data_IF_265847525085
#
_entry.id   IF_265847525085
#
_cell.length_a   1.000
_cell.length_b   1.000
_cell.length_c   1.000
_cell.angle_alpha   90.00
_cell.angle_beta   90.00
_cell.angle_gamma   90.00
#
_symmetry.space_group_name_H-M   'P 1'
#
loop_
_entity.id
_entity.type
_entity.pdbx_description
1 polymer ?
2 non-polymer ?
3 non-polymer ?
4 non-polymer ?
5 water ?
#
# COMPACT_ATOMS: atom_id res chain seq x y z
N UNK A 10 25.40 12.90 -4.15
CA UNK A 10 24.60 14.09 -3.84
C UNK A 10 23.11 13.78 -3.99
N UNK A 11 22.80 12.85 -4.90
CA UNK A 11 21.41 12.52 -5.23
C UNK A 11 20.99 11.27 -4.48
N UNK A 12 19.98 11.40 -3.64
CA UNK A 12 19.46 10.26 -2.90
C UNK A 12 18.57 9.42 -3.80
N UNK A 13 18.54 8.12 -3.52
CA UNK A 13 17.50 7.29 -4.11
C UNK A 13 16.15 7.83 -3.68
N UNK A 14 15.19 7.83 -4.61
CA UNK A 14 13.82 8.27 -4.36
C UNK A 14 12.90 7.11 -4.68
N UNK A 15 12.30 6.53 -3.65
CA UNK A 15 11.46 5.35 -3.82
C UNK A 15 10.02 5.81 -3.84
N UNK A 16 9.36 5.63 -4.96
CA UNK A 16 8.03 6.17 -5.20
C UNK A 16 6.98 5.08 -4.92
N UNK A 17 6.29 5.23 -3.78
CA UNK A 17 5.30 4.29 -3.25
C UNK A 17 3.91 4.83 -3.47
N UNK A 18 2.99 3.97 -3.89
CA UNK A 18 1.59 4.33 -4.06
C UNK A 18 0.76 3.40 -3.19
N UNK A 19 -0.08 4.00 -2.34
CA UNK A 19 -1.13 3.30 -1.59
C UNK A 19 -2.37 3.16 -2.46
N UNK A 20 -2.83 1.92 -2.62
CA UNK A 20 -4.07 1.63 -3.32
C UNK A 20 -4.92 0.72 -2.45
N UNK A 21 -6.19 0.67 -2.78
CA UNK A 21 -7.14 -0.12 -2.02
C UNK A 21 -8.44 0.65 -1.89
N UNK A 22 -9.51 -0.10 -1.58
CA UNK A 22 -10.83 0.50 -1.54
C UNK A 22 -10.98 1.36 -0.28
N UNK A 23 -12.15 1.99 -0.18
CA UNK A 23 -12.36 3.00 0.85
C UNK A 23 -12.33 2.42 2.26
N UNK A 24 -11.72 3.19 3.16
CA UNK A 24 -11.80 2.88 4.56
C UNK A 24 -10.87 1.79 5.03
N UNK A 25 -9.97 1.30 4.17
CA UNK A 25 -9.17 0.15 4.56
C UNK A 25 -7.99 0.55 5.43
N UNK A 26 -7.58 1.82 5.38
CA UNK A 26 -6.44 2.27 6.15
C UNK A 26 -5.28 2.88 5.37
N UNK A 27 -5.51 3.22 4.10
CA UNK A 27 -4.45 3.82 3.31
C UNK A 27 -3.90 5.06 3.98
N UNK A 28 -4.81 5.96 4.37
CA UNK A 28 -4.33 7.21 4.94
C UNK A 28 -3.78 6.99 6.33
N UNK A 29 -4.44 6.15 7.13
CA UNK A 29 -3.97 5.89 8.49
C UNK A 29 -2.60 5.23 8.50
N UNK A 30 -2.36 4.29 7.60
CA UNK A 30 -1.03 3.71 7.49
C UNK A 30 0.00 4.77 7.11
N UNK A 31 -0.35 5.62 6.14
CA UNK A 31 0.57 6.63 5.66
C UNK A 31 0.92 7.58 6.78
N UNK A 32 -0.10 8.04 7.52
CA UNK A 32 0.10 9.05 8.55
C UNK A 32 0.79 8.45 9.77
N UNK A 33 0.53 7.17 10.09
CA UNK A 33 1.32 6.51 11.13
C UNK A 33 2.78 6.44 10.72
N UNK A 34 3.05 6.04 9.49
CA UNK A 34 4.43 5.97 9.04
C UNK A 34 5.07 7.34 9.03
N UNK A 35 4.35 8.35 8.56
CA UNK A 35 4.96 9.66 8.40
C UNK A 35 5.14 10.37 9.72
N UNK A 36 4.12 10.32 10.60
CA UNK A 36 4.06 11.24 11.73
C UNK A 36 3.87 10.54 13.06
N UNK A 37 3.84 9.21 13.09
CA UNK A 37 3.76 8.49 14.35
C UNK A 37 2.49 8.87 15.11
N UNK A 38 1.40 9.00 14.37
CA UNK A 38 0.08 9.30 14.91
C UNK A 38 -0.94 8.41 14.22
N UNK A 39 -1.86 7.85 15.00
CA UNK A 39 -3.03 7.18 14.46
C UNK A 39 -4.12 8.24 14.23
N UNK A 40 -4.48 8.43 12.96
CA UNK A 40 -5.40 9.47 12.51
C UNK A 40 -6.67 8.79 12.00
N UNK A 41 -7.81 9.12 12.61
CA UNK A 41 -9.03 8.36 12.40
C UNK A 41 -10.09 9.07 11.57
N UNK A 42 -9.91 10.34 11.26
CA UNK A 42 -10.90 11.06 10.48
C UNK A 42 -10.24 11.83 9.37
N UNK A 43 -9.36 11.17 8.62
CA UNK A 43 -8.76 11.83 7.47
C UNK A 43 -9.71 11.78 6.28
N UNK A 44 -9.91 12.95 5.66
CA UNK A 44 -10.88 13.12 4.59
C UNK A 44 -10.84 11.94 3.62
N UNK A 45 -11.92 11.17 3.52
CA UNK A 45 -11.88 9.99 2.64
C UNK A 45 -11.57 10.29 1.20
N UNK A 46 -11.93 11.49 0.70
CA UNK A 46 -11.73 11.85 -0.70
C UNK A 46 -10.42 12.59 -0.97
N UNK A 47 -9.58 12.79 0.05
CA UNK A 47 -8.35 13.57 -0.07
C UNK A 47 -7.20 12.65 -0.48
N UNK A 48 -6.63 12.90 -1.65
CA UNK A 48 -5.41 12.24 -2.07
C UNK A 48 -4.26 13.22 -1.93
N UNK A 49 -3.13 12.72 -1.42
CA UNK A 49 -2.01 13.59 -1.10
C UNK A 49 -0.74 12.77 -1.21
N UNK A 50 0.38 13.47 -1.39
CA UNK A 50 1.69 12.86 -1.44
C UNK A 50 2.51 13.32 -0.23
N UNK A 51 3.43 12.45 0.18
CA UNK A 51 4.22 12.61 1.39
C UNK A 51 5.65 12.25 1.05
N UNK A 52 6.60 12.97 1.61
CA UNK A 52 8.01 12.66 1.38
C UNK A 52 8.78 12.75 2.68
N UNK A 53 9.64 11.76 2.90
CA UNK A 53 10.42 11.64 4.12
C UNK A 53 11.78 11.04 3.80
N UNK A 54 12.82 11.54 4.43
CA UNK A 54 14.10 10.86 4.40
C UNK A 54 14.04 9.69 5.39
N UNK A 55 14.53 8.53 4.96
CA UNK A 55 14.62 7.37 5.85
C UNK A 55 15.88 6.59 5.53
N UNK A 56 16.45 5.97 6.55
CA UNK A 56 17.69 5.21 6.42
C UNK A 56 17.29 3.75 6.19
N UNK A 57 17.47 3.28 4.96
CA UNK A 57 17.05 1.95 4.51
C UNK A 57 18.27 1.06 4.45
N UNK A 58 18.35 0.10 5.36
CA UNK A 58 19.50 -0.80 5.41
C UNK A 58 20.80 0.00 5.40
N UNK A 59 20.79 1.12 6.12
CA UNK A 59 21.97 1.94 6.30
C UNK A 59 22.19 3.01 5.24
N UNK A 60 21.40 3.03 4.18
CA UNK A 60 21.51 4.03 3.11
C UNK A 60 20.42 5.07 3.31
N UNK A 61 20.81 6.35 3.36
CA UNK A 61 19.80 7.40 3.37
C UNK A 61 19.13 7.44 1.99
N UNK A 62 17.81 7.38 2.00
CA UNK A 62 16.99 7.47 0.81
C UNK A 62 15.82 8.39 1.12
N UNK A 63 15.10 8.75 0.08
CA UNK A 63 13.84 9.47 0.21
C UNK A 63 12.71 8.54 -0.19
N UNK A 64 11.66 8.48 0.62
CA UNK A 64 10.42 7.80 0.26
C UNK A 64 9.40 8.87 -0.09
N UNK A 65 8.73 8.64 -1.21
CA UNK A 65 7.58 9.44 -1.64
C UNK A 65 6.37 8.52 -1.60
N UNK A 66 5.33 8.92 -0.88
CA UNK A 66 4.13 8.12 -0.73
C UNK A 66 2.96 8.88 -1.33
N UNK A 67 2.32 8.29 -2.33
CA UNK A 67 1.06 8.80 -2.86
C UNK A 67 -0.08 8.04 -2.21
N UNK A 68 -0.82 8.75 -1.36
CA UNK A 68 -1.98 8.21 -0.68
C UNK A 68 -3.19 8.47 -1.54
N UNK A 69 -3.62 7.47 -2.30
CA UNK A 69 -4.69 7.69 -3.26
C UNK A 69 -6.04 7.63 -2.56
N UNK A 70 -7.07 8.19 -3.21
CA UNK A 70 -8.37 8.28 -2.56
C UNK A 70 -9.52 7.98 -3.51
N UNK A 71 -9.26 7.38 -4.66
CA UNK A 71 -10.31 6.95 -5.57
C UNK A 71 -11.14 8.05 -6.19
N UNK A 72 -10.96 9.30 -5.77
CA UNK A 72 -11.77 10.40 -6.28
C UNK A 72 -11.58 10.56 -7.79
N UNK A 73 -10.33 10.59 -8.23
CA UNK A 73 -10.03 10.65 -9.65
C UNK A 73 -10.64 9.46 -10.34
N UNK A 74 -11.65 9.74 -11.16
CA UNK A 74 -12.33 8.71 -11.90
C UNK A 74 -11.89 8.65 -13.34
N UNK A 75 -11.16 9.66 -13.81
CA UNK A 75 -10.74 9.74 -15.21
C UNK A 75 -9.54 8.83 -15.45
N UNK A 76 -9.77 7.77 -16.23
CA UNK A 76 -8.85 6.63 -16.24
C UNK A 76 -7.45 7.03 -16.66
N UNK A 77 -7.34 7.97 -17.61
CA UNK A 77 -6.00 8.39 -18.04
C UNK A 77 -5.21 9.00 -16.88
N UNK A 78 -5.87 9.76 -16.02
CA UNK A 78 -5.20 10.38 -14.88
C UNK A 78 -4.80 9.34 -13.85
N UNK A 79 -5.73 8.43 -13.55
CA UNK A 79 -5.43 7.33 -12.63
C UNK A 79 -4.26 6.52 -13.14
N UNK A 80 -4.27 6.21 -14.44
CA UNK A 80 -3.16 5.46 -15.01
C UNK A 80 -1.86 6.25 -14.95
N UNK A 81 -1.91 7.56 -15.18
CA UNK A 81 -0.71 8.38 -15.04
C UNK A 81 -0.17 8.30 -13.63
N UNK A 82 -1.05 8.36 -12.62
CA UNK A 82 -0.58 8.24 -11.24
C UNK A 82 0.09 6.89 -11.01
N UNK A 83 -0.49 5.81 -11.55
CA UNK A 83 0.12 4.50 -11.35
C UNK A 83 1.43 4.37 -12.11
N UNK A 84 1.49 4.91 -13.33
CA UNK A 84 2.69 4.80 -14.14
C UNK A 84 3.88 5.41 -13.42
N UNK A 85 3.63 6.49 -12.67
CA UNK A 85 4.70 7.17 -11.96
C UNK A 85 5.17 6.38 -10.74
N UNK A 86 4.34 5.49 -10.22
CA UNK A 86 4.72 4.73 -9.05
C UNK A 86 5.75 3.65 -9.38
N UNK A 87 6.65 3.41 -8.43
CA UNK A 87 7.61 2.33 -8.53
C UNK A 87 7.22 1.11 -7.72
N UNK A 88 6.43 1.28 -6.66
CA UNK A 88 6.00 0.15 -5.86
C UNK A 88 4.65 0.46 -5.25
N UNK A 89 3.94 -0.60 -4.90
CA UNK A 89 2.54 -0.45 -4.50
C UNK A 89 2.27 -1.17 -3.20
N UNK A 90 1.62 -0.49 -2.27
CA UNK A 90 1.01 -1.15 -1.12
C UNK A 90 -0.48 -1.30 -1.43
N UNK A 91 -0.89 -2.54 -1.61
CA UNK A 91 -2.26 -2.86 -2.01
C UNK A 91 -2.96 -3.28 -0.74
N UNK A 92 -3.74 -2.35 -0.19
CA UNK A 92 -4.28 -2.47 1.16
C UNK A 92 -5.73 -2.91 1.09
N UNK A 93 -6.09 -3.83 1.97
CA UNK A 93 -7.49 -4.13 2.25
C UNK A 93 -7.62 -4.16 3.75
N UNK A 94 -8.85 -4.17 4.24
CA UNK A 94 -9.12 -4.36 5.66
C UNK A 94 -9.49 -5.80 5.93
N UNK A 95 -8.84 -6.41 6.91
CA UNK A 95 -9.20 -7.76 7.25
C UNK A 95 -10.63 -7.85 7.77
N UNK A 96 -11.25 -6.72 8.13
CA UNK A 96 -12.63 -6.73 8.63
C UNK A 96 -13.66 -6.52 7.53
N UNK A 97 -13.25 -6.39 6.27
CA UNK A 97 -14.21 -6.12 5.21
C UNK A 97 -13.87 -6.97 3.99
N UNK A 98 -14.62 -8.06 3.82
CA UNK A 98 -14.34 -8.99 2.74
C UNK A 98 -14.36 -8.29 1.39
N UNK A 99 -15.31 -7.36 1.19
CA UNK A 99 -15.41 -6.73 -0.11
C UNK A 99 -14.15 -5.96 -0.46
N UNK A 100 -13.46 -5.42 0.55
CA UNK A 100 -12.20 -4.71 0.27
C UNK A 100 -11.11 -5.67 -0.18
N UNK A 101 -11.11 -6.88 0.35
CA UNK A 101 -10.20 -7.91 -0.13
C UNK A 101 -10.53 -8.29 -1.55
N UNK A 102 -11.81 -8.49 -1.85
CA UNK A 102 -12.19 -8.80 -3.23
C UNK A 102 -11.70 -7.70 -4.17
N UNK A 103 -11.81 -6.45 -3.73
CA UNK A 103 -11.46 -5.31 -4.56
C UNK A 103 -9.98 -5.27 -4.90
N UNK A 104 -9.13 -5.95 -4.13
CA UNK A 104 -7.71 -5.83 -4.40
C UNK A 104 -7.37 -6.35 -5.78
N UNK A 105 -8.15 -7.30 -6.29
CA UNK A 105 -7.86 -7.83 -7.62
C UNK A 105 -7.90 -6.73 -8.67
N UNK A 106 -8.84 -5.78 -8.53
CA UNK A 106 -8.97 -4.70 -9.50
C UNK A 106 -7.75 -3.80 -9.48
N UNK A 107 -7.28 -3.44 -8.29
CA UNK A 107 -6.09 -2.60 -8.21
C UNK A 107 -4.89 -3.32 -8.80
N UNK A 108 -4.78 -4.61 -8.52
CA UNK A 108 -3.70 -5.40 -9.11
C UNK A 108 -3.74 -5.30 -10.62
N UNK A 109 -4.92 -5.50 -11.21
CA UNK A 109 -5.00 -5.46 -12.66
C UNK A 109 -4.70 -4.07 -13.19
N UNK A 110 -5.18 -3.04 -12.50
CA UNK A 110 -4.91 -1.68 -12.95
C UNK A 110 -3.42 -1.42 -12.98
N UNK A 111 -2.72 -1.85 -11.94
CA UNK A 111 -1.28 -1.68 -11.85
C UNK A 111 -0.56 -2.46 -12.95
N UNK A 112 -0.94 -3.73 -13.12
CA UNK A 112 -0.30 -4.54 -14.15
C UNK A 112 -0.51 -3.98 -15.55
N UNK A 113 -1.71 -3.46 -15.84
CA UNK A 113 -1.98 -2.90 -17.17
C UNK A 113 -1.04 -1.74 -17.46
N UNK A 114 -0.72 -0.96 -16.43
CA UNK A 114 0.09 0.23 -16.61
C UNK A 114 1.57 -0.09 -16.53
N UNK A 115 1.98 -0.89 -15.54
CA UNK A 115 3.40 -1.16 -15.35
C UNK A 115 3.89 -2.27 -16.27
N UNK A 116 2.97 -3.13 -16.74
CA UNK A 116 3.26 -4.18 -17.72
C UNK A 116 4.37 -5.11 -17.21
N UNK A 117 4.38 -5.35 -15.92
CA UNK A 117 5.46 -6.13 -15.31
C UNK A 117 4.86 -6.80 -14.09
N UNK A 118 4.67 -8.11 -14.18
CA UNK A 118 4.06 -8.87 -13.11
C UNK A 118 4.92 -8.92 -11.87
N UNK A 119 6.17 -8.47 -11.95
CA UNK A 119 7.04 -8.44 -10.79
C UNK A 119 7.18 -7.03 -10.24
N UNK A 120 6.24 -6.15 -10.57
CA UNK A 120 6.32 -4.79 -10.04
C UNK A 120 6.36 -4.86 -8.51
N UNK A 121 7.23 -4.11 -7.84
CA UNK A 121 7.19 -4.10 -6.38
C UNK A 121 5.78 -3.87 -5.85
N UNK A 122 5.36 -4.74 -4.96
CA UNK A 122 3.94 -4.85 -4.61
C UNK A 122 3.83 -5.71 -3.37
N UNK A 123 3.21 -5.18 -2.32
CA UNK A 123 2.83 -5.98 -1.17
C UNK A 123 1.32 -5.97 -1.04
N UNK A 124 0.77 -7.14 -0.70
CA UNK A 124 -0.62 -7.24 -0.28
C UNK A 124 -0.66 -7.02 1.22
N UNK A 125 -1.41 -6.01 1.64
CA UNK A 125 -1.42 -5.54 3.03
C UNK A 125 -2.80 -5.73 3.60
N UNK A 126 -2.91 -6.60 4.59
CA UNK A 126 -4.15 -6.76 5.32
C UNK A 126 -4.13 -5.92 6.57
N UNK A 127 -4.79 -4.79 6.54
CA UNK A 127 -4.75 -3.84 7.65
C UNK A 127 -5.88 -4.09 8.63
N UNK A 128 -5.75 -3.45 9.80
CA UNK A 128 -6.67 -3.55 10.93
C UNK A 128 -6.49 -4.88 11.65
N UNK A 129 -5.23 -5.33 11.73
CA UNK A 129 -4.96 -6.59 12.41
C UNK A 129 -5.28 -6.52 13.90
N UNK A 130 -5.49 -5.33 14.45
CA UNK A 130 -5.89 -5.23 15.84
C UNK A 130 -7.37 -5.55 16.05
N UNK A 131 -8.11 -5.82 14.97
CA UNK A 131 -9.53 -6.13 15.03
C UNK A 131 -9.76 -7.59 14.66
N UNK A 132 -9.00 -8.48 15.29
CA UNK A 132 -9.11 -9.90 14.96
C UNK A 132 -10.53 -10.41 15.17
N UNK A 133 -11.20 -9.92 16.22
CA UNK A 133 -12.55 -10.39 16.50
C UNK A 133 -13.55 -9.94 15.46
N UNK A 134 -13.19 -9.03 14.57
CA UNK A 134 -14.04 -8.59 13.47
C UNK A 134 -13.53 -9.08 12.13
N UNK A 135 -12.56 -10.00 12.13
CA UNK A 135 -11.98 -10.47 10.88
C UNK A 135 -13.06 -11.08 9.99
N UNK A 136 -12.99 -10.73 8.70
CA UNK A 136 -13.84 -11.31 7.68
C UNK A 136 -13.01 -11.98 6.61
N UNK A 137 -11.72 -11.71 6.55
CA UNK A 137 -10.81 -12.27 5.55
C UNK A 137 -9.83 -13.16 6.29
N UNK A 138 -9.79 -14.46 5.93
CA UNK A 138 -8.88 -15.35 6.65
C UNK A 138 -7.44 -15.10 6.24
N UNK A 139 -6.53 -15.34 7.18
CA UNK A 139 -5.12 -15.27 6.86
C UNK A 139 -4.81 -16.21 5.70
N UNK A 140 -5.35 -17.43 5.76
CA UNK A 140 -5.13 -18.44 4.73
C UNK A 140 -5.50 -17.91 3.35
N UNK A 141 -6.68 -17.33 3.20
CA UNK A 141 -7.11 -16.91 1.88
C UNK A 141 -6.30 -15.72 1.38
N UNK A 142 -5.90 -14.81 2.26
CA UNK A 142 -5.05 -13.71 1.82
C UNK A 142 -3.67 -14.22 1.43
N UNK A 143 -3.11 -15.12 2.23
CA UNK A 143 -1.83 -15.73 1.87
C UNK A 143 -1.92 -16.45 0.53
N UNK A 144 -3.02 -17.15 0.29
CA UNK A 144 -3.20 -17.86 -0.97
C UNK A 144 -3.21 -16.88 -2.13
N UNK A 145 -3.90 -15.75 -1.95
CA UNK A 145 -3.94 -14.78 -3.03
C UNK A 145 -2.57 -14.20 -3.27
N UNK A 146 -1.85 -13.88 -2.20
CA UNK A 146 -0.50 -13.36 -2.37
C UNK A 146 0.38 -14.39 -3.09
N UNK A 147 0.20 -15.67 -2.78
CA UNK A 147 0.98 -16.71 -3.43
C UNK A 147 0.65 -16.78 -4.93
N UNK A 148 -0.63 -16.66 -5.26
CA UNK A 148 -1.03 -16.64 -6.67
C UNK A 148 -0.40 -15.48 -7.42
N UNK A 149 -0.21 -14.35 -6.75
CA UNK A 149 0.37 -13.17 -7.35
C UNK A 149 1.90 -13.09 -7.21
N UNK A 150 2.50 -14.01 -6.49
CA UNK A 150 3.94 -13.98 -6.16
C UNK A 150 4.31 -12.66 -5.47
N UNK A 151 3.52 -12.28 -4.48
CA UNK A 151 3.82 -11.13 -3.63
C UNK A 151 3.76 -11.59 -2.19
N UNK A 152 4.36 -10.78 -1.33
CA UNK A 152 4.29 -11.07 0.08
C UNK A 152 3.01 -10.48 0.66
N UNK A 153 2.47 -11.17 1.65
CA UNK A 153 1.32 -10.74 2.44
C UNK A 153 1.78 -10.33 3.82
N UNK A 154 1.41 -9.11 4.24
CA UNK A 154 1.75 -8.62 5.56
C UNK A 154 0.50 -8.04 6.19
N UNK A 155 0.22 -8.41 7.44
CA UNK A 155 -0.90 -7.82 8.17
C UNK A 155 -0.36 -6.68 9.02
N UNK A 156 -1.10 -5.58 9.00
CA UNK A 156 -0.70 -4.35 9.64
C UNK A 156 -1.80 -3.85 10.54
N UNK A 157 -1.42 -2.98 11.48
CA UNK A 157 -2.38 -2.14 12.19
C UNK A 157 -1.84 -0.73 12.21
N UNK A 158 -2.53 0.17 11.52
CA UNK A 158 -2.27 1.59 11.67
C UNK A 158 -2.54 2.06 13.09
N UNK A 159 -3.37 1.34 13.84
CA UNK A 159 -3.66 1.74 15.22
C UNK A 159 -2.49 1.43 16.16
N UNK A 160 -1.99 0.19 16.14
CA UNK A 160 -0.95 -0.23 17.07
C UNK A 160 0.46 -0.08 16.52
N UNK A 161 0.59 0.26 15.24
CA UNK A 161 1.85 0.41 14.49
C UNK A 161 2.38 -0.93 14.02
N UNK A 162 1.72 -2.03 14.31
CA UNK A 162 2.22 -3.35 13.94
C UNK A 162 2.49 -3.45 12.44
N UNK A 163 3.74 -3.74 12.10
CA UNK A 163 4.22 -3.96 10.74
C UNK A 163 4.04 -2.76 9.82
N UNK A 164 3.83 -1.56 10.37
CA UNK A 164 3.70 -0.39 9.51
C UNK A 164 5.04 -0.03 8.87
N UNK A 165 6.09 0.07 9.67
CA UNK A 165 7.40 0.32 9.08
C UNK A 165 7.80 -0.85 8.19
N UNK A 166 7.44 -2.08 8.58
CA UNK A 166 7.80 -3.24 7.75
C UNK A 166 7.27 -3.10 6.33
N UNK A 167 6.00 -2.73 6.15
CA UNK A 167 5.48 -2.74 4.79
C UNK A 167 6.14 -1.66 3.95
N UNK A 168 6.37 -0.48 4.51
CA UNK A 168 7.04 0.56 3.74
C UNK A 168 8.50 0.19 3.46
N UNK A 169 9.23 -0.31 4.46
CA UNK A 169 10.62 -0.67 4.24
C UNK A 169 10.74 -1.86 3.28
N UNK A 170 9.91 -2.89 3.48
CA UNK A 170 10.02 -4.06 2.59
C UNK A 170 9.64 -3.71 1.17
N UNK A 171 8.68 -2.79 0.97
CA UNK A 171 8.41 -2.37 -0.39
C UNK A 171 9.60 -1.62 -0.98
N UNK A 172 10.21 -0.74 -0.19
CA UNK A 172 11.39 -0.05 -0.69
C UNK A 172 12.48 -1.03 -1.04
N UNK A 173 12.59 -2.13 -0.29
CA UNK A 173 13.62 -3.11 -0.62
C UNK A 173 13.31 -3.76 -1.96
N UNK A 174 12.05 -3.99 -2.26
CA UNK A 174 11.68 -4.54 -3.56
C UNK A 174 11.98 -3.54 -4.67
N UNK A 175 11.68 -2.27 -4.45
CA UNK A 175 12.00 -1.26 -5.45
C UNK A 175 13.50 -1.21 -5.69
N UNK A 176 14.28 -1.20 -4.61
CA UNK A 176 15.73 -1.17 -4.74
C UNK A 176 16.24 -2.36 -5.55
N UNK A 177 15.71 -3.54 -5.26
CA UNK A 177 16.23 -4.75 -5.89
C UNK A 177 15.82 -4.84 -7.36
N UNK A 178 14.58 -4.47 -7.67
CA UNK A 178 14.00 -4.76 -8.97
C UNK A 178 14.24 -3.67 -9.99
N UNK A 179 14.49 -2.45 -9.53
CA UNK A 179 14.82 -1.34 -10.43
C UNK A 179 16.33 -1.12 -10.50
#
# INVERSE_FOLDING_TARGET
MAANKPKGQNSLALHKVIMVGSGGVGKSALTLQFMYDEFVEDYEPTKADSYRKKVVLDGEEVQIDILDTAGQEDYAAIRDNYFRSGEGFLCVFSITEMESFAATADFREQILRVKEDENVPFLLVGNKSDLEDKRQVSVEEAKNRAEQWNVNYVETSAKTRANVDKVFFDLMREIRARLEHHHHHH
#
